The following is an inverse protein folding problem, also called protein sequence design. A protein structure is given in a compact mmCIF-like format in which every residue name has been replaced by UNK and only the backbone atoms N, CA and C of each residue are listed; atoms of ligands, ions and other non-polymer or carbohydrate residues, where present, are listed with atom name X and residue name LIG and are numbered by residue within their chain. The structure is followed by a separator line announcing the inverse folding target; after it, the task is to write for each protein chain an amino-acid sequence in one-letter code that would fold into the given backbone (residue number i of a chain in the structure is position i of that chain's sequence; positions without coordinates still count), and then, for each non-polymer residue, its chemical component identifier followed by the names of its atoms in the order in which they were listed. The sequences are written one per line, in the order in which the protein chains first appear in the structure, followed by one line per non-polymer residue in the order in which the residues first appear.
data_IF_286983358617
#
_entry.id   IF_286983358617
#
_cell.length_a   1.000
_cell.length_b   1.000
_cell.length_c   1.000
_cell.angle_alpha   90.00
_cell.angle_beta   90.00
_cell.angle_gamma   90.00
#
_symmetry.space_group_name_H-M   'P 1'
#
loop_
_entity.id
_entity.type
_entity.pdbx_description
1 polymer ?
#
# COMPACT_ATOMS: atom_id res chain seq x y z
N UNK A 1 15.82 2.60 12.74
CA UNK A 1 16.36 3.44 14.46
C UNK A 1 15.32 4.41 14.40
N UNK A 2 14.56 5.09 13.92
CA UNK A 2 13.16 5.62 14.20
C UNK A 2 12.28 4.93 13.53
N UNK A 3 12.24 3.99 12.99
CA UNK A 3 11.56 3.55 11.99
C UNK A 3 9.77 3.64 12.45
N UNK A 4 9.20 2.92 11.54
CA UNK A 4 7.44 2.41 11.44
C UNK A 4 7.33 1.38 13.16
N UNK A 5 7.01 2.04 13.53
CA UNK A 5 6.50 0.60 15.21
C UNK A 5 5.79 -0.81 14.55
N UNK A 6 5.57 -0.68 13.56
CA UNK A 6 5.68 -2.15 12.81
C UNK A 6 6.68 -2.70 12.27
N UNK A 7 7.80 -1.88 11.38
CA UNK A 7 8.55 -2.19 11.15
C UNK A 7 9.64 -2.75 12.23
N UNK A 8 10.14 -1.43 13.17
CA UNK A 8 10.61 -2.10 14.16
C UNK A 8 10.97 -3.09 14.83
N UNK A 9 9.55 -4.30 15.46
CA UNK A 9 9.26 -5.05 15.29
C UNK A 9 10.05 -6.47 14.63
N UNK A 10 10.09 -6.19 12.96
CA UNK A 10 10.65 -7.01 11.95
C UNK A 10 11.99 -6.99 11.95
N UNK A 11 12.54 -5.77 11.61
CA UNK A 11 14.19 -5.38 11.80
C UNK A 11 14.90 -4.93 12.86
N UNK A 12 14.51 -5.81 14.05
CA UNK A 12 15.82 -5.40 14.86
C UNK A 12 17.03 -4.89 15.25
N UNK A 13 17.71 -6.65 14.23
CA UNK A 13 18.70 -6.33 14.31
C UNK A 13 19.24 -5.49 12.80
N UNK A 14 18.59 -5.26 12.21
CA UNK A 14 19.15 -3.90 10.78
C UNK A 14 19.14 -2.80 12.03
N UNK A 15 18.23 -2.50 12.81
CA UNK A 15 17.95 -1.37 13.56
C UNK A 15 19.57 -1.48 14.69
N UNK A 16 19.40 -2.12 15.27
CA UNK A 16 20.64 -2.31 16.06
C UNK A 16 22.42 -2.13 15.74
N UNK A 17 21.97 -2.93 14.21
CA UNK A 17 23.60 -2.74 13.48
C UNK A 17 23.72 -1.00 13.36
N UNK A 18 22.61 -0.29 12.32
CA UNK A 18 22.23 1.49 12.07
C UNK A 18 22.61 2.10 13.39
N UNK A 19 22.34 1.67 14.59
CA UNK A 19 22.40 2.36 15.77
C UNK A 19 24.17 2.14 16.17
N UNK A 20 24.62 0.98 15.66
CA UNK A 20 25.99 0.62 16.58
C UNK A 20 26.91 1.05 15.70
N UNK A 21 26.97 0.58 14.50
CA UNK A 21 27.79 1.30 13.36
C UNK A 21 27.84 2.53 12.77
N UNK A 22 26.70 3.27 12.75
CA UNK A 22 26.49 4.47 12.17
C UNK A 22 26.61 5.54 12.98
N UNK A 23 27.81 6.88 12.59
CA UNK A 23 27.99 8.46 13.45
C UNK A 23 26.68 8.44 14.19
N UNK A 24 26.70 9.21 15.18
CA UNK A 24 25.58 9.80 15.79
C UNK A 24 25.19 11.26 15.01
N UNK A 25 25.82 11.49 14.07
CA UNK A 25 25.17 12.55 13.45
C UNK A 25 24.08 11.99 12.14
N UNK A 26 24.29 10.43 11.86
CA UNK A 26 24.28 9.82 10.99
C UNK A 26 22.08 9.18 11.22
N UNK A 27 22.42 8.73 12.48
CA UNK A 27 21.56 7.87 13.42
C UNK A 27 20.37 9.17 13.59
N UNK A 28 21.07 10.29 14.35
CA UNK A 28 20.30 11.32 14.35
C UNK A 28 19.43 12.32 13.08
N UNK A 29 20.01 12.14 11.83
CA UNK A 29 18.87 12.52 10.89
C UNK A 29 18.38 11.10 9.99
N UNK A 30 18.79 9.98 10.24
CA UNK A 30 17.36 9.09 10.24
C UNK A 30 16.40 9.52 10.91
N UNK A 31 16.47 9.81 12.68
CA UNK A 31 15.85 9.74 13.52
C UNK A 31 14.63 11.10 13.06
N UNK A 32 15.44 12.43 12.66
CA UNK A 32 14.71 13.08 12.14
C UNK A 32 13.80 13.04 10.87
N UNK A 33 13.88 12.26 10.01
CA UNK A 33 13.44 11.81 9.15
C UNK A 33 12.45 11.29 9.15
N UNK A 34 12.10 10.16 10.26
CA UNK A 34 10.98 9.55 10.78
C UNK A 34 9.91 10.55 11.41
N UNK A 35 10.63 11.87 12.31
CA UNK A 35 10.06 12.78 12.78
C UNK A 35 8.84 13.39 11.97
N UNK A 36 9.67 13.84 10.67
CA UNK A 36 9.60 14.54 10.34
C UNK A 36 8.02 14.38 8.95
N UNK A 37 7.97 12.88 8.70
CA UNK A 37 7.62 12.37 7.54
C UNK A 37 6.02 11.93 8.60
N UNK A 38 6.22 10.23 9.34
CA UNK A 38 5.29 9.76 9.99
C UNK A 38 4.82 10.93 11.18
N UNK A 39 5.40 11.32 12.10
CA UNK A 39 5.15 12.08 13.48
C UNK A 39 4.35 13.51 13.01
N UNK A 40 4.87 14.18 12.07
CA UNK A 40 3.93 15.60 11.47
C UNK A 40 3.33 15.52 10.85
N UNK A 41 3.81 14.30 9.44
CA UNK A 41 2.29 14.47 8.38
C UNK A 41 1.85 12.83 8.49
N UNK A 42 2.02 12.29 9.08
CA UNK A 42 1.30 10.84 9.19
C UNK A 42 1.36 10.13 8.32
N UNK A 43 2.41 10.29 6.88
CA UNK A 43 2.65 9.81 5.95
C UNK A 43 3.66 8.22 6.49
N UNK A 44 3.90 7.03 5.77
CA UNK A 44 4.52 6.33 5.69
C UNK A 44 6.73 6.53 5.43
N UNK A 45 7.27 6.28 6.31
CA UNK A 45 8.48 6.99 5.57
C UNK A 45 9.19 6.48 4.50
N UNK A 46 9.26 4.90 5.41
CA UNK A 46 9.76 3.92 3.60
C UNK A 46 8.81 4.08 2.56
N UNK A 47 7.59 3.81 2.42
CA UNK A 47 7.04 3.84 1.00
C UNK A 47 7.20 4.80 0.48
N UNK A 48 7.24 6.52 1.25
CA UNK A 48 7.43 7.78 0.32
C UNK A 48 8.90 8.19 -0.19
N UNK A 49 10.04 7.64 1.01
CA UNK A 49 11.21 7.63 -0.07
C UNK A 49 11.37 6.66 -0.99
N UNK A 50 10.93 5.36 -1.02
CA UNK A 50 10.97 4.49 -2.33
C UNK A 50 10.32 5.45 -3.71
N UNK A 51 8.89 5.82 -3.42
CA UNK A 51 7.78 6.31 -4.67
C UNK A 51 9.07 7.39 -4.76
N UNK A 52 9.63 8.13 -4.05
CA UNK A 52 10.13 9.79 -4.65
C UNK A 52 11.61 9.42 -5.17
N UNK A 53 12.68 8.32 -4.90
CA UNK A 53 14.03 8.40 -5.34
C UNK A 53 13.43 7.08 -6.54
N UNK A 54 12.08 6.20 -6.61
CA UNK A 54 12.08 5.95 -7.55
C UNK A 54 11.15 6.68 -8.72
N UNK A 55 11.58 8.02 -9.08
CA UNK A 55 11.20 8.55 -10.25
C UNK A 55 12.76 8.75 -11.49
N UNK A 56 13.40 8.65 -10.34
CA UNK A 56 14.69 8.55 -11.38
C UNK A 56 15.14 7.19 -11.45
N UNK A 57 16.24 6.36 -12.66
CA UNK A 57 16.69 5.37 -12.44
C UNK A 57 18.27 5.44 -12.08
N UNK A 58 17.99 4.35 -10.85
CA UNK A 58 18.82 4.39 -9.77
C UNK A 58 19.70 2.92 -9.57
N UNK A 59 20.91 3.08 -9.88
CA UNK A 59 21.19 1.17 -9.52
C UNK A 59 22.59 1.09 -8.47
N UNK A 60 22.87 2.31 -8.14
CA UNK A 60 23.46 2.23 -6.73
C UNK A 60 22.93 3.21 -5.73
N UNK A 61 23.54 2.86 -4.59
CA UNK A 61 23.57 3.59 -3.15
C UNK A 61 23.99 5.44 -3.53
N UNK A 62 24.96 5.62 -4.46
CA UNK A 62 25.61 6.74 -4.61
C UNK A 62 24.55 7.65 -6.00
N UNK A 63 23.91 6.48 -6.95
CA UNK A 63 23.10 7.35 -6.91
C UNK A 63 22.01 8.14 -6.63
N UNK A 64 21.63 7.25 -5.48
CA UNK A 64 20.28 7.47 -4.73
C UNK A 64 21.14 9.06 -3.80
N UNK A 65 22.17 8.95 -3.29
CA UNK A 65 23.02 10.00 -2.51
C UNK A 65 22.30 11.15 -3.75
N UNK A 66 23.81 11.24 -4.97
CA UNK A 66 23.30 12.28 -5.97
C UNK A 66 21.79 12.91 -6.18
N UNK A 67 20.96 11.85 -6.26
CA UNK A 67 19.39 12.47 -6.14
C UNK A 67 19.15 13.34 -4.66
N UNK A 68 19.18 12.43 -3.87
CA UNK A 68 19.36 13.53 -2.22
C UNK A 68 19.67 14.72 -2.62
N UNK A 69 21.26 14.96 -2.87
CA UNK A 69 22.11 16.31 -3.09
C UNK A 69 21.17 17.43 -4.63
N UNK A 70 20.79 16.44 -5.49
CA UNK A 70 20.32 17.13 -6.60
C UNK A 70 18.43 16.98 -6.69
N UNK A 71 17.95 17.02 -6.14
CA UNK A 71 16.28 16.50 -6.19
C UNK A 71 15.71 17.27 -7.67
N UNK A 72 16.03 18.42 -7.73
CA UNK A 72 15.47 19.31 -8.81
C UNK A 72 15.94 18.48 -9.97
N UNK A 73 16.98 18.25 -10.27
CA UNK A 73 17.58 17.98 -11.53
C UNK A 73 17.48 16.35 -11.49
N UNK A 74 17.45 15.38 -10.62
CA UNK A 74 16.89 14.13 -10.93
C UNK A 74 16.29 13.73 -10.43
N UNK A 75 15.49 14.19 -9.88
CA UNK A 75 13.91 13.58 -9.37
C UNK A 75 12.87 14.37 -9.98
N UNK A 76 12.75 15.84 -9.68
CA UNK A 76 12.00 16.17 -10.55
C UNK A 76 11.27 16.22 -11.91
N UNK A 77 11.44 15.66 -12.70
CA UNK A 77 11.41 15.79 -13.83
C UNK A 77 10.44 14.41 -14.49
N UNK A 78 10.93 12.94 -13.62
CA UNK A 78 10.19 12.16 -13.03
C UNK A 78 9.34 12.38 -12.56
N UNK A 79 9.12 12.80 -11.35
CA UNK A 79 7.84 13.14 -10.54
C UNK A 79 7.10 13.91 -11.60
N UNK A 80 7.29 14.46 -12.07
CA UNK A 80 6.04 14.78 -13.15
C UNK A 80 5.46 14.79 -14.01
N UNK A 81 5.84 13.33 -14.57
CA UNK A 81 5.41 12.66 -15.20
C UNK A 81 4.19 11.53 -14.66
N UNK A 82 4.60 11.48 -12.71
CA UNK A 82 3.20 10.50 -12.17
C UNK A 82 1.53 11.68 -12.80
N UNK A 83 0.90 10.77 -12.79
CA UNK A 83 -0.64 11.44 -12.33
C UNK A 83 -0.70 12.00 -10.86
N UNK A 84 -0.29 11.89 -9.97
CA UNK A 84 -0.09 12.48 -8.67
C UNK A 84 1.03 13.56 -8.40
N UNK A 85 1.57 14.08 -9.30
CA UNK A 85 2.15 15.27 -9.29
C UNK A 85 1.48 16.15 -8.38
N UNK A 86 2.34 16.76 -7.61
CA UNK A 86 2.05 18.05 -6.81
C UNK A 86 3.82 18.64 -6.15
N UNK A 87 2.93 20.20 -6.63
CA UNK A 87 4.43 20.93 -6.83
C UNK A 87 4.43 21.20 -5.18
N UNK A 88 3.57 21.37 -4.42
CA UNK A 88 3.78 21.78 -2.66
C UNK A 88 4.08 20.53 -2.31
N UNK A 89 3.94 19.26 -2.38
CA UNK A 89 4.11 18.09 -1.65
C UNK A 89 5.97 17.89 -2.05
N UNK A 90 6.20 18.11 -3.55
CA UNK A 90 7.62 18.03 -3.76
C UNK A 90 8.42 18.97 -2.87
N UNK A 91 8.25 20.44 -2.94
CA UNK A 91 8.88 21.07 -2.59
C UNK A 91 9.10 20.82 -1.07
N UNK A 92 7.89 20.47 -0.35
CA UNK A 92 7.71 19.93 1.09
C UNK A 92 8.90 18.43 1.10
N UNK A 93 9.08 17.80 -0.01
CA UNK A 93 10.05 16.53 -0.06
C UNK A 93 11.53 17.15 -0.37
N UNK A 94 11.47 18.19 -1.14
CA UNK A 94 13.20 18.65 -1.46
C UNK A 94 13.10 19.30 -0.10
N UNK A 95 12.63 20.18 0.89
CA UNK A 95 12.96 20.55 2.48
C UNK A 95 13.67 19.27 2.90
N UNK A 96 13.41 18.08 3.44
CA UNK A 96 13.95 17.27 3.81
C UNK A 96 15.07 16.49 3.28
N UNK A 97 15.33 16.68 1.94
CA UNK A 97 16.37 16.42 1.30
C UNK A 97 17.80 16.42 1.92
N UNK A 98 18.43 17.73 2.14
CA UNK A 98 19.51 17.60 2.92
C UNK A 98 19.65 16.50 4.14
N UNK A 99 18.66 16.34 5.08
CA UNK A 99 18.88 15.56 6.21
C UNK A 99 18.64 14.07 5.43
N UNK A 100 18.11 13.98 4.54
CA UNK A 100 17.89 12.77 3.41
C UNK A 100 19.80 11.78 3.05
N UNK A 101 19.93 13.13 2.37
CA UNK A 101 21.55 13.30 1.87
C UNK A 101 22.39 12.82 3.24
N UNK A 102 22.16 13.71 4.17
CA UNK A 102 23.00 13.21 5.64
C UNK A 102 23.30 11.75 5.90
N UNK A 103 21.80 11.31 6.19
CA UNK A 103 21.83 9.67 6.66
C UNK A 103 21.71 8.95 5.47
N UNK A 104 22.24 9.01 4.28
CA UNK A 104 22.61 8.16 3.50
C UNK A 104 23.64 7.95 2.82
N UNK A 105 24.93 9.53 3.12
CA UNK A 105 25.76 10.15 3.38
C UNK A 105 26.80 8.98 5.01
N UNK A 106 26.15 8.89 5.61
CA UNK A 106 26.29 8.46 6.82
C UNK A 106 26.43 6.32 6.73
N UNK A 107 25.70 5.94 6.43
CA UNK A 107 25.26 4.85 5.52
C UNK A 107 26.04 4.04 4.94
N UNK A 108 26.14 4.74 4.05
CA UNK A 108 27.15 4.74 3.11
C UNK A 108 29.24 4.57 3.82
N UNK A 109 29.23 5.22 4.49
CA UNK A 109 30.36 5.61 5.17
C UNK A 109 30.64 4.43 6.46
N UNK A 110 29.41 4.00 7.22
CA UNK A 110 28.80 2.89 7.67
C UNK A 110 29.19 1.59 7.33
N UNK A 111 29.43 1.41 5.40
CA UNK A 111 29.80 0.02 5.11
C UNK A 111 28.43 -0.56 4.84
N UNK A 112 27.43 0.30 4.23
CA UNK A 112 26.00 -0.51 4.34
C UNK A 112 25.79 -1.66 3.20
N UNK A 113 26.42 -0.82 2.06
CA UNK A 113 26.31 -1.63 1.27
C UNK A 113 27.10 -3.18 0.59
N UNK A 114 28.28 -2.97 1.67
CA UNK A 114 28.91 -4.86 1.66
C UNK A 114 28.54 -5.26 3.16
N UNK A 115 27.72 -4.79 3.94
CA UNK A 115 26.76 -5.40 5.36
C UNK A 115 25.38 -6.00 4.41
N UNK A 116 24.73 -5.04 3.49
CA UNK A 116 24.22 -5.13 3.04
C UNK A 116 24.13 -7.17 2.18
N UNK A 117 25.09 -6.74 1.43
CA UNK A 117 25.50 -8.14 0.44
C UNK A 117 26.04 -9.28 0.87
N UNK A 118 26.59 -8.96 2.64
CA UNK A 118 26.65 -10.05 3.09
C UNK A 118 25.95 -11.01 4.26
N UNK A 119 25.06 -10.05 4.36
CA UNK A 119 23.96 -10.77 4.83
C UNK A 119 22.62 -10.63 4.41
N UNK A 120 21.91 -10.39 2.86
CA UNK A 120 21.04 -10.82 2.27
C UNK A 120 20.88 -11.05 0.78
N UNK A 121 21.99 -10.33 -0.04
CA UNK A 121 21.87 -10.19 -1.05
C UNK A 121 21.83 -11.58 -2.33
N UNK A 122 21.99 -12.73 -0.89
CA UNK A 122 21.98 -14.04 -1.78
C UNK A 122 20.74 -14.46 -1.56
N UNK A 123 19.95 -14.37 -0.32
CA UNK A 123 19.06 -15.03 -0.17
C UNK A 123 17.62 -13.96 -1.60
N UNK A 124 18.03 -12.37 -1.52
CA UNK A 124 17.17 -12.07 -2.58
C UNK A 124 17.74 -12.36 -4.15
N UNK A 125 18.70 -12.54 -4.10
CA UNK A 125 18.65 -12.52 -5.68
C UNK A 125 18.25 -14.30 -5.86
N UNK A 126 18.12 -15.22 -5.18
CA UNK A 126 17.59 -16.49 -4.86
C UNK A 126 16.38 -16.32 -4.91
N UNK A 127 15.35 -15.24 -4.02
CA UNK A 127 14.06 -15.04 -4.37
C UNK A 127 13.86 -14.79 -6.05
N UNK A 128 14.41 -13.88 -6.55
CA UNK A 128 14.33 -13.15 -8.08
C UNK A 128 13.62 -14.50 -8.82
N UNK A 129 14.69 -15.66 -8.85
CA UNK A 129 14.31 -16.59 -9.45
C UNK A 129 13.17 -17.56 -8.98
N UNK A 130 13.02 -17.35 -7.99
CA UNK A 130 11.67 -18.25 -7.56
C UNK A 130 10.49 -18.03 -7.99
N UNK A 131 10.27 -16.35 -7.28
CA UNK A 131 9.29 -15.97 -7.90
C UNK A 131 9.26 -15.38 -9.26
N UNK A 132 10.09 -14.85 -9.96
CA UNK A 132 9.68 -15.14 -11.24
C UNK A 132 8.97 -16.24 -12.26
N UNK A 133 9.75 -17.28 -12.01
CA UNK A 133 8.92 -18.58 -12.03
C UNK A 133 7.42 -19.46 -11.42
N UNK A 134 6.97 -18.33 -10.43
CA UNK A 134 6.18 -18.47 -10.02
C UNK A 134 4.84 -17.69 -10.44
N UNK A 135 5.14 -15.98 -10.94
CA UNK A 135 4.32 -15.66 -11.45
C UNK A 135 4.11 -15.48 -12.94
N UNK A 136 5.20 -15.87 -13.80
CA UNK A 136 5.73 -15.83 -15.02
C UNK A 136 4.19 -16.25 -16.01
N UNK A 137 3.44 -17.18 -15.40
CA UNK A 137 2.26 -18.20 -16.08
C UNK A 137 1.25 -16.96 -15.96
N UNK A 138 1.18 -16.36 -15.38
CA UNK A 138 -0.21 -15.62 -14.58
C UNK A 138 -0.09 -14.08 -15.42
N UNK A 139 -0.95 -13.59 -16.43
CA UNK A 139 -1.13 -12.26 -16.81
C UNK A 139 -2.02 -11.83 -16.64
N UNK A 140 -2.01 -11.14 -15.37
CA UNK A 140 -2.79 -10.11 -14.74
C UNK A 140 -3.57 -8.92 -15.50
N UNK A 141 -2.50 -8.23 -16.42
CA UNK A 141 -2.82 -6.90 -16.66
C UNK A 141 -4.05 -6.58 -17.69
N UNK A 142 -4.57 -7.81 -18.46
CA UNK A 142 -5.26 -7.84 -19.29
C UNK A 142 -6.69 -7.99 -18.47
N UNK A 143 -6.95 -8.51 -17.09
CA UNK A 143 -8.08 -8.40 -16.23
C UNK A 143 -7.85 -7.12 -15.58
N UNK A 144 -7.15 -6.37 -15.69
CA UNK A 144 -6.77 -5.13 -14.96
C UNK A 144 -7.44 -4.02 -15.60
N UNK A 145 -6.76 -4.01 -16.97
CA UNK A 145 -7.50 -3.64 -18.06
C UNK A 145 -9.20 -3.55 -18.55
N UNK A 146 -9.21 -4.22 -17.94
CA UNK A 146 -11.10 -4.78 -18.32
C UNK A 146 -11.54 -4.48 -17.05
N UNK A 147 -11.15 -3.96 -15.70
CA UNK A 147 -11.64 -3.65 -14.88
C UNK A 147 -11.51 -2.10 -14.31
N UNK A 148 -10.20 -1.53 -15.05
CA UNK A 148 -9.97 0.17 -15.13
C UNK A 148 -10.83 0.97 -16.27
N UNK A 149 -10.81 0.01 -16.72
CA UNK A 149 -11.23 0.94 -18.96
C UNK A 149 -10.20 1.43 -19.33
N UNK A 150 -9.08 1.13 -19.00
CA UNK A 150 -7.73 1.93 -20.00
C UNK A 150 -6.63 0.74 -20.15
N UNK A 151 -6.04 1.27 -20.94
CA UNK A 151 -4.83 0.16 -21.27
C UNK A 151 -3.53 0.48 -20.46
N UNK A 152 -2.52 -0.60 -20.00
CA UNK A 152 -1.57 -0.09 -18.74
C UNK A 152 -0.65 -0.78 -19.24
N UNK A 153 0.83 -0.43 -18.75
CA UNK A 153 1.68 -0.84 -19.68
C UNK A 153 1.98 -2.43 -19.57
N UNK A 154 2.03 -3.10 -20.51
CA UNK A 154 2.08 -4.17 -20.48
C UNK A 154 3.25 -5.40 -19.96
N UNK A 155 3.79 -4.53 -19.16
CA UNK A 155 4.96 -4.93 -18.12
C UNK A 155 4.73 -4.66 -16.50
N UNK A 156 4.71 -5.96 -15.94
CA UNK A 156 4.83 -5.12 -14.14
C UNK A 156 6.61 -5.84 -13.56
N UNK A 157 7.23 -4.75 -13.47
CA UNK A 157 8.32 -4.97 -12.58
C UNK A 157 8.14 -5.23 -10.98
N UNK A 158 8.69 -6.11 -10.24
CA UNK A 158 8.84 -6.37 -9.24
C UNK A 158 9.78 -6.34 -8.70
N UNK A 159 10.35 -5.56 -7.91
CA UNK A 159 11.57 -5.37 -7.07
C UNK A 159 11.70 -6.06 -5.83
N UNK A 160 12.79 -6.84 -5.65
CA UNK A 160 12.50 -7.96 -4.77
C UNK A 160 14.09 -7.67 -3.77
N UNK A 161 13.46 -7.09 -2.46
CA UNK A 161 14.20 -6.59 -1.72
C UNK A 161 14.38 -7.07 0.10
N UNK A 162 14.84 -6.62 0.83
CA UNK A 162 14.96 -7.21 1.98
C UNK A 162 14.05 -6.63 3.05
N UNK A 163 14.03 -4.92 2.93
CA UNK A 163 13.53 -3.78 3.83
C UNK A 163 12.30 -3.53 3.03
N UNK A 164 11.40 -4.14 3.34
CA UNK A 164 9.71 -3.86 2.29
C UNK A 164 8.90 -4.47 3.57
N UNK A 165 9.06 -5.32 4.42
CA UNK A 165 7.60 -5.71 5.17
C UNK A 165 7.83 -4.28 6.22
N UNK A 166 5.65 -5.02 6.55
CA UNK A 166 5.08 -6.05 5.98
C UNK A 166 5.07 -5.59 4.61
N UNK A 167 5.23 -4.67 3.94
CA UNK A 167 4.24 -3.70 2.70
C UNK A 167 4.82 -4.48 1.78
N UNK A 168 3.97 -4.51 0.24
CA UNK A 168 3.71 -4.20 -1.13
C UNK A 168 4.15 -2.62 -1.00
N UNK A 169 5.24 -2.20 -2.23
CA UNK A 169 5.67 -0.56 -1.78
C UNK A 169 5.17 -0.49 -3.14
N UNK A 170 4.40 0.48 -4.51
CA UNK A 170 4.46 1.11 -4.92
C UNK A 170 5.63 1.57 -5.26
N UNK A 171 6.31 2.11 -6.57
CA UNK A 171 6.50 2.86 -6.75
C UNK A 171 6.40 3.91 -8.08
N UNK A 172 7.10 4.35 -8.83
CA UNK A 172 6.42 5.13 -9.93
C UNK A 172 6.61 4.33 -11.16
N UNK A 173 6.09 4.02 -12.25
CA UNK A 173 5.74 3.34 -13.26
C UNK A 173 4.39 2.16 -12.67
N UNK A 174 4.58 0.96 -13.41
CA UNK A 174 3.61 -0.30 -13.14
C UNK A 174 5.14 -0.96 -12.53
N UNK A 175 4.91 -0.53 -11.15
CA UNK A 175 6.63 -1.40 -10.34
C UNK A 175 6.33 -1.10 -8.71
N UNK A 176 6.71 -2.19 -8.22
CA UNK A 176 6.32 -2.57 -6.74
C UNK A 176 7.57 -3.13 -6.10
N UNK A 177 8.00 -2.71 -5.00
CA UNK A 177 8.72 -3.18 -4.10
C UNK A 177 8.12 -4.39 -2.92
N UNK A 178 8.79 -5.27 -3.19
CA UNK A 178 8.61 -6.63 -2.15
C UNK A 178 9.28 -7.37 -1.09
N UNK A 179 9.09 -8.24 -0.59
CA UNK A 179 10.34 -9.06 0.53
C UNK A 179 10.49 -10.12 -0.01
N UNK A 180 12.01 -10.07 -0.35
CA UNK A 180 12.50 -11.34 -0.74
C UNK A 180 11.80 -12.70 -0.13
N UNK A 181 11.68 -12.99 1.64
CA UNK A 181 10.67 -14.25 1.90
C UNK A 181 9.66 -14.13 1.23
N UNK A 182 8.90 -13.72 0.81
CA UNK A 182 7.50 -13.95 0.80
C UNK A 182 7.43 -14.90 -0.46
N UNK A 183 6.43 -15.84 -0.65
CA UNK A 183 6.14 -16.85 -1.66
C UNK A 183 5.27 -16.26 -3.01
N UNK A 184 5.92 -16.66 -3.97
CA UNK A 184 4.91 -15.83 -5.61
C UNK A 184 3.80 -15.61 -5.36
N UNK A 185 3.06 -16.71 -4.79
CA UNK A 185 1.39 -16.52 -4.57
C UNK A 185 0.73 -15.15 -4.45
N UNK A 186 1.60 -14.56 -3.30
CA UNK A 186 1.78 -13.29 -2.44
C UNK A 186 2.53 -12.56 -3.07
N UNK A 187 3.30 -12.83 -3.99
CA UNK A 187 3.61 -11.60 -4.78
C UNK A 187 2.62 -11.32 -6.20
N UNK A 188 2.16 -12.51 -6.47
CA UNK A 188 1.29 -12.50 -7.27
C UNK A 188 -0.81 -11.70 -6.95
N UNK A 189 -0.45 -11.63 -5.96
CA UNK A 189 -1.52 -10.85 -5.08
C UNK A 189 -0.88 -9.43 -4.64
N UNK A 190 -0.21 -8.91 -4.51
CA UNK A 190 0.41 -7.50 -4.25
C UNK A 190 0.55 -7.20 -5.96
N UNK A 191 0.89 -8.14 -6.97
CA UNK A 191 0.77 -7.57 -8.27
C UNK A 191 -0.24 -7.26 -8.78
N UNK A 192 -1.80 -8.04 -7.95
CA UNK A 192 -3.17 -7.78 -8.25
C UNK A 192 -3.20 -6.50 -7.41
N UNK A 193 -3.16 -6.15 -6.78
CA UNK A 193 -3.43 -5.12 -5.39
C UNK A 193 -3.03 -3.38 -6.34
N UNK A 194 -1.35 -3.45 -6.35
CA UNK A 194 -0.90 -2.34 -6.57
C UNK A 194 -1.39 -1.51 -7.53
N UNK A 195 -1.17 -2.34 -8.71
CA UNK A 195 -1.62 -1.78 -10.19
C UNK A 195 -3.00 -1.21 -9.99
N UNK A 196 -4.16 -1.93 -9.31
CA UNK A 196 -5.10 -0.99 -9.18
C UNK A 196 -5.27 0.47 -8.33
N UNK A 197 -4.01 0.69 -7.61
CA UNK A 197 -3.88 2.15 -7.42
C UNK A 197 -4.07 3.33 -7.52
N UNK A 198 -4.28 4.59 -7.97
CA UNK A 198 -5.86 4.74 -7.33
C UNK A 198 -6.68 3.75 -7.85
N UNK A 199 -8.11 2.94 -7.48
CA UNK A 199 -9.19 1.92 -8.06
C UNK A 199 -10.08 2.69 -9.22
N UNK A 200 -10.07 4.57 -8.91
CA UNK A 200 -10.82 5.66 -9.07
C UNK A 200 -10.23 7.25 -8.91
N UNK A 201 -10.79 7.88 -9.49
CA UNK A 201 -10.19 9.20 -9.54
C UNK A 201 -10.50 9.85 -7.93
N UNK A 202 -9.86 10.14 -7.25
CA UNK A 202 -9.74 10.72 -5.96
C UNK A 202 -10.47 12.07 -5.93
N UNK A 203 -9.98 12.99 -7.32
CA UNK A 203 -10.64 14.27 -7.04
C UNK A 203 -12.09 14.36 -8.21
N UNK A 204 -12.59 13.04 -8.34
CA UNK A 204 -13.97 12.89 -8.87
C UNK A 204 -15.44 13.81 -7.81
N UNK A 205 -15.58 14.95 -8.76
CA UNK A 205 -16.77 15.97 -7.84
C UNK A 205 -17.48 14.86 -7.85
N UNK A 206 -18.24 13.88 -8.12
CA UNK A 206 -19.31 13.63 -7.77
C UNK A 206 -19.19 12.79 -6.50
N UNK A 207 -17.97 11.73 -5.96
CA UNK A 207 -17.70 10.67 -5.57
C UNK A 207 -18.23 11.15 -4.15
N UNK A 208 -17.65 12.42 -3.52
CA UNK A 208 -17.96 12.87 -2.16
C UNK A 208 -19.60 12.90 -2.03
N UNK A 209 -20.01 13.36 -2.78
CA UNK A 209 -21.48 13.33 -2.35
C UNK A 209 -22.24 11.66 -2.41
N UNK A 210 -21.72 10.99 -3.49
CA UNK A 210 -22.17 9.51 -3.22
C UNK A 210 -21.88 8.92 -1.94
N UNK A 211 -20.36 8.87 -1.47
CA UNK A 211 -20.37 8.44 -0.39
C UNK A 211 -20.85 8.56 0.51
N UNK A 212 -21.92 10.17 0.96
CA UNK A 212 -21.95 10.45 1.46
C UNK A 212 -22.60 9.93 2.84
N UNK A 213 -23.79 9.07 2.78
CA UNK A 213 -24.29 7.68 3.50
C UNK A 213 -23.50 7.30 4.26
N UNK A 214 -22.65 6.64 3.10
CA UNK A 214 -21.78 5.48 4.06
C UNK A 214 -20.45 5.94 4.90
N UNK A 215 -20.39 7.56 4.92
CA UNK A 215 -19.24 8.31 5.76
C UNK A 215 -20.26 9.03 6.56
N UNK A 216 -21.33 8.85 6.70
CA UNK A 216 -22.41 9.27 7.88
C UNK A 216 -22.90 7.56 8.76
N UNK A 217 -22.37 6.79 8.32
CA UNK A 217 -23.15 5.36 8.71
C UNK A 217 -22.15 5.27 10.30
N UNK A 218 -22.66 4.86 11.43
CA UNK A 218 -21.80 4.64 12.88
C UNK A 218 -21.04 3.53 12.70
N UNK A 219 -21.63 2.36 11.93
CA UNK A 219 -21.06 1.25 11.80
C UNK A 219 -19.68 0.98 10.97
N UNK A 220 -20.07 2.01 9.81
CA UNK A 220 -18.13 2.61 8.90
C UNK A 220 -17.58 3.47 9.48
N UNK A 221 -18.10 4.33 10.34
CA UNK A 221 -17.18 5.27 11.10
C UNK A 221 -16.92 4.68 12.48
N UNK A 222 -16.82 3.25 12.80
CA UNK A 222 -16.29 2.75 14.12
C UNK A 222 -14.85 1.79 13.35
N UNK A 223 -15.18 1.49 11.90
CA UNK A 223 -13.88 1.04 11.19
C UNK A 223 -12.46 1.98 11.36
N UNK A 224 -12.93 3.23 10.78
CA UNK A 224 -12.02 4.53 10.55
C UNK A 224 -11.57 5.01 12.44
N UNK A 225 -12.28 4.40 13.24
CA UNK A 225 -12.29 5.34 14.38
C UNK A 225 -11.44 4.51 15.40
N UNK A 226 -11.64 2.85 15.27
CA UNK A 226 -11.31 2.04 16.18
C UNK A 226 -10.27 0.87 15.99
N UNK A 227 -10.61 0.31 14.56
CA UNK A 227 -9.28 -0.21 14.24
C UNK A 227 -8.04 0.56 14.38
N UNK A 228 -6.57 -0.38 14.67
CA UNK A 228 -5.25 -0.41 15.30
C UNK A 228 -4.66 0.80 14.03
N UNK A 229 -4.43 2.48 14.39
CA UNK A 229 -4.29 3.28 13.53
C UNK A 229 -2.64 2.89 12.76
N UNK A 230 -1.77 1.52 13.16
CA UNK A 230 -0.43 1.27 13.05
C UNK A 230 -1.05 0.46 11.71
N UNK A 231 -1.95 0.15 11.19
CA UNK A 231 -2.31 -0.29 10.22
C UNK A 231 -2.29 0.32 8.64
N UNK A 232 -2.56 1.90 9.02
CA UNK A 232 -2.92 2.78 7.74
C UNK A 232 -4.41 2.65 7.28
N UNK A 233 -4.50 3.83 6.47
CA UNK A 233 -5.93 3.66 5.89
C UNK A 233 -6.64 4.68 7.49
N UNK A 234 -6.23 5.52 7.91
CA UNK A 234 -7.06 6.17 8.81
C UNK A 234 -7.90 7.08 8.63
N UNK A 235 -8.65 6.96 7.34
CA UNK A 235 -9.45 8.24 6.92
C UNK A 235 -10.83 6.99 5.95
N UNK A 236 -11.95 7.94 6.03
CA UNK A 236 -12.68 7.18 5.51
C UNK A 236 -12.45 6.90 4.09
N UNK A 237 -12.14 8.02 3.18
CA UNK A 237 -11.84 7.73 2.22
C UNK A 237 -10.24 6.76 1.80
N UNK A 238 -9.18 6.56 2.79
CA UNK A 238 -8.34 5.85 2.78
C UNK A 238 -8.74 4.13 3.04
N UNK A 239 -9.92 4.00 3.61
CA UNK A 239 -10.79 2.96 4.00
C UNK A 239 -11.87 2.30 2.34
N UNK A 240 -12.23 3.24 1.62
CA UNK A 240 -12.99 2.87 0.95
C UNK A 240 -12.12 2.80 -0.81
N UNK A 241 -10.61 3.57 -0.47
CA UNK A 241 -9.81 3.40 -1.61
C UNK A 241 -8.99 1.92 -1.33
N UNK A 242 -8.81 1.37 0.05
CA UNK A 242 -7.98 0.46 0.31
C UNK A 242 -9.16 -0.71 0.05
N UNK A 243 -10.21 -0.61 0.26
CA UNK A 243 -11.54 -1.61 0.26
C UNK A 243 -11.59 -1.97 -1.25
N UNK A 244 -11.83 -1.16 -2.23
CA UNK A 244 -12.07 -0.85 -3.61
C UNK A 244 -10.77 -1.66 -4.10
N UNK A 245 -10.03 -1.25 -3.82
CA UNK A 245 -8.59 -2.28 -4.83
C UNK A 245 -8.31 -3.75 -3.79
N UNK A 246 -8.52 -3.78 -3.12
CA UNK A 246 -8.48 -5.22 -2.45
C UNK A 246 -9.98 -6.27 -3.03
N UNK A 247 -11.01 -5.35 -3.24
CA UNK A 247 -12.34 -6.05 -3.83
C UNK A 247 -11.93 -6.49 -5.53
N UNK A 248 -11.15 -5.45 -5.92
CA UNK A 248 -10.28 -5.64 -7.89
C UNK A 248 -9.84 -6.60 -7.72
N UNK A 249 -8.80 -6.92 -7.02
CA UNK A 249 -7.73 -7.69 -6.97
C UNK A 249 -8.12 -9.23 -6.30
N UNK A 250 -9.12 -9.30 -5.68
CA UNK A 250 -9.82 -10.44 -5.68
C UNK A 250 -10.32 -11.28 -6.60
N UNK A 251 -11.22 -10.00 -7.53
CA UNK A 251 -12.08 -10.33 -8.71
C UNK A 251 -11.13 -11.37 -9.74
N UNK A 252 -9.82 -10.11 -9.67
CA UNK A 252 -9.02 -10.73 -10.73
C UNK A 252 -8.35 -12.17 -10.14
N UNK A 253 -7.97 -12.30 -9.19
CA UNK A 253 -7.73 -13.70 -8.37
C UNK A 253 -8.11 -14.33 -8.37
N UNK A 254 -9.37 -14.70 -8.44
CA UNK A 254 -10.51 -15.66 -8.48
C UNK A 254 -10.95 -15.85 -9.88
N UNK A 255 -10.66 -14.63 -11.16
CA UNK A 255 -10.83 -15.14 -12.40
C UNK A 255 -9.38 -16.30 -12.93
N UNK A 256 -8.55 -15.91 -12.07
CA UNK A 256 -6.76 -16.58 -12.77
C UNK A 256 -6.45 -17.68 -12.08
N UNK A 257 -7.58 -17.64 -10.78
CA UNK A 257 -7.59 -19.07 -9.98
C UNK A 257 -6.76 -19.72 -8.72
N UNK A 258 -6.14 -17.86 -9.03
CA UNK A 258 -4.60 -17.90 -7.71
C UNK A 258 -5.27 -17.47 -6.68
N UNK A 259 -6.96 -16.78 -6.34
CA UNK A 259 -7.61 -16.17 -4.70
C UNK A 259 -7.22 -17.14 -3.60
N UNK A 260 -7.48 -16.84 -2.84
CA UNK A 260 -7.71 -17.42 -1.66
C UNK A 260 -9.21 -17.16 -0.80
N UNK A 261 -9.59 -18.11 -0.35
CA UNK A 261 -11.02 -17.66 0.29
C UNK A 261 -11.13 -16.24 0.75
N UNK A 262 -12.45 -15.64 -0.06
CA UNK A 262 -12.44 -13.96 0.44
C UNK A 262 -12.58 -13.72 2.18
N UNK A 263 -13.70 -14.80 1.98
CA UNK A 263 -13.94 -14.54 3.67
C UNK A 263 -12.63 -15.19 4.83
N UNK A 264 -11.94 -15.87 4.53
CA UNK A 264 -10.65 -16.02 4.88
C UNK A 264 -9.57 -15.11 5.17
N UNK A 265 -9.08 -14.73 3.86
CA UNK A 265 -8.73 -12.96 3.85
C UNK A 265 -9.22 -12.59 4.60
N UNK A 266 -10.20 -12.17 4.51
CA UNK A 266 -10.97 -10.18 5.31
C UNK A 266 -11.14 -10.82 6.74
N UNK A 267 -11.28 -12.11 7.10
CA UNK A 267 -11.75 -11.92 8.35
C UNK A 267 -9.98 -11.60 9.79
N UNK A 268 -9.05 -12.38 8.56
CA UNK A 268 -7.62 -12.25 9.32
C UNK A 268 -7.12 -11.19 9.28
N UNK A 269 -7.12 -10.64 8.43
CA UNK A 269 -6.09 -9.46 7.94
C UNK A 269 -6.39 -7.92 8.39
N UNK A 270 -5.46 -7.35 8.83
CA UNK A 270 -5.22 -6.20 9.63
C UNK A 270 -6.72 -5.79 10.34
N UNK A 271 -6.36 -6.65 11.99
CA UNK A 271 -7.47 -6.83 12.72
C UNK A 271 -9.24 -7.01 11.96
N UNK A 272 -9.49 -7.34 10.64
CA UNK A 272 -10.75 -7.28 10.13
C UNK A 272 -11.35 -5.98 9.50
N UNK A 273 -10.75 -5.15 9.39
CA UNK A 273 -11.09 -3.68 8.66
C UNK A 273 -11.76 -4.16 7.91
N UNK A 274 -11.12 -4.65 6.79
CA UNK A 274 -11.63 -4.57 5.31
C UNK A 274 -13.08 -4.80 4.69
N UNK A 275 -14.06 -4.97 6.07
CA UNK A 275 -15.35 -4.88 5.57
C UNK A 275 -16.13 -4.31 3.97
N UNK A 276 -15.46 -2.82 3.68
CA UNK A 276 -15.90 -2.91 2.60
C UNK A 276 -15.43 -3.36 1.40
N UNK A 277 -14.24 -4.12 1.49
CA UNK A 277 -13.83 -4.83 0.23
C UNK A 277 -14.81 -6.28 0.13
N UNK A 278 -15.06 -6.99 1.25
CA UNK A 278 -15.55 -8.07 1.19
C UNK A 278 -17.51 -7.19 0.74
N UNK A 279 -17.78 -6.14 1.09
CA UNK A 279 -19.00 -5.63 0.01
C UNK A 279 -19.21 -5.67 -1.13
N UNK A 280 -18.07 -4.60 -1.41
CA UNK A 280 -18.14 -4.35 -2.78
C UNK A 280 -17.77 -5.75 -3.52
N UNK A 281 -16.85 -6.78 -3.41
CA UNK A 281 -16.79 -7.79 -4.48
C UNK A 281 -17.71 -8.54 -3.87
N UNK A 282 -18.45 -8.56 -3.29
CA UNK A 282 -20.17 -9.16 -3.10
C UNK A 282 -21.13 -8.58 -4.04
N UNK A 283 -21.44 -7.45 -3.73
CA UNK A 283 -21.69 -6.68 -4.99
C UNK A 283 -21.30 -6.84 -6.54
N UNK A 284 -19.99 -6.76 -6.58
CA UNK A 284 -19.61 -6.86 -8.15
C UNK A 284 -19.92 -8.44 -8.90
N UNK A 285 -19.44 -9.59 -7.87
CA UNK A 285 -20.04 -10.48 -8.28
C UNK A 285 -21.79 -11.14 -8.79
N UNK A 286 -22.37 -10.36 -7.41
CA UNK A 286 -24.10 -10.14 -7.64
C UNK A 286 -24.55 -9.52 -9.10
N UNK A 287 -23.84 -8.33 -9.40
CA UNK A 287 -24.42 -7.64 -10.11
C UNK A 287 -23.97 -7.95 -11.58
N UNK A 288 -22.81 -8.76 -11.64
CA UNK A 288 -22.24 -9.43 -12.86
C UNK A 288 -20.74 -8.72 -13.53
N UNK A 289 -20.45 -7.44 -12.65
CA UNK A 289 -19.61 -6.92 -12.76
C UNK A 289 -18.47 -7.52 -13.14
N UNK A 290 -17.88 -8.40 -12.23
CA UNK A 290 -16.50 -9.67 -11.78
C UNK A 290 -16.53 -10.12 -12.99
N UNK A 291 -18.04 -10.60 -13.55
CA UNK A 291 -17.74 -11.33 -14.79
C UNK A 291 -17.20 -10.73 -16.11
N UNK A 292 -18.21 -9.29 -16.36
CA UNK A 292 -18.34 -8.47 -17.61
C UNK A 292 -17.03 -7.09 -17.54
N UNK A 293 -16.95 -6.64 -16.76
CA UNK A 293 -16.06 -5.95 -16.73
C UNK A 293 -16.21 -3.97 -16.74
N UNK A 294 -15.87 -3.27 -17.25
CA UNK A 294 -15.63 -1.98 -17.49
C UNK A 294 -15.17 -1.24 -16.37
N UNK A 295 -15.61 0.20 -16.28
CA UNK A 295 -14.56 1.25 -15.79
C UNK A 295 -15.61 0.82 -14.44
N UNK A 296 -13.98 0.79 -13.46
CA UNK A 296 -14.97 0.62 -11.95
C UNK A 296 -15.26 2.03 -11.45
N UNK A 297 -14.48 2.69 -11.51
CA UNK A 297 -15.34 4.27 -11.18
C UNK A 297 -17.02 4.28 -11.71
N UNK A 298 -16.97 4.22 -12.82
CA UNK A 298 -18.39 4.50 -13.19
C UNK A 298 -19.45 3.31 -12.88
N UNK A 299 -18.77 2.07 -12.54
CA UNK A 299 -19.66 0.99 -11.78
C UNK A 299 -19.98 1.03 -10.01
N UNK A 300 -19.03 2.11 -9.57
CA UNK A 300 -18.92 1.78 -8.26
C UNK A 300 -20.15 3.30 -8.16
N UNK A 301 -20.19 4.33 -8.59
CA UNK A 301 -20.79 5.13 -8.74
C UNK A 301 -22.62 4.72 -9.04
N UNK A 302 -22.72 4.18 -10.08
CA UNK A 302 -23.73 3.34 -10.45
C UNK A 302 -24.35 2.51 -9.15
N UNK A 303 -23.21 1.78 -8.58
CA UNK A 303 -24.10 0.60 -7.65
C UNK A 303 -24.28 1.89 -5.99
N UNK A 304 -23.61 3.22 -6.04
CA UNK A 304 -24.00 4.17 -4.84
C UNK A 304 -25.41 4.11 -5.64
N UNK A 305 -25.40 5.08 -6.36
CA UNK A 305 -26.90 5.53 -7.23
C UNK A 305 -27.83 4.19 -6.95
N UNK A 306 -27.64 3.02 -7.38
CA UNK A 306 -28.54 2.08 -7.35
C UNK A 306 -29.25 2.00 -5.91
N UNK A 307 -28.56 2.08 -4.79
CA UNK A 307 -28.40 1.23 -3.27
C UNK A 307 -28.31 0.12 -2.99
N UNK A 308 -27.04 -0.29 -4.04
CA UNK A 308 -26.37 -1.71 -4.00
C UNK A 308 -24.85 -1.53 -2.91
N UNK A 309 -24.83 -0.57 -2.57
CA UNK A 309 -24.06 -0.10 -1.42
C UNK A 309 -24.36 1.21 -0.67
N UNK A 310 -25.74 0.63 -0.61
CA UNK A 310 -26.14 2.14 1.02
C UNK A 310 -25.44 1.33 1.94
N UNK A 311 -25.55 1.73 3.46
CA UNK A 311 -25.37 1.50 4.60
C UNK A 311 -25.09 -0.03 5.03
N UNK A 312 -27.18 -0.30 4.79
CA UNK A 312 -27.68 -1.41 5.01
C UNK A 312 -27.32 -2.34 4.32
N UNK A 313 -26.96 -2.39 3.06
CA UNK A 313 -26.76 -3.74 1.90
C UNK A 313 -24.73 -3.91 2.05
N UNK A 314 -24.13 -3.07 2.45
CA UNK A 314 -22.39 -3.07 2.79
C UNK A 314 -22.71 -4.16 3.95
N UNK A 315 -22.93 -4.11 5.42
CA UNK A 315 -23.19 -4.52 6.12
C UNK A 315 -23.62 -5.83 6.39
N UNK A 316 -24.88 -6.03 5.36
CA UNK A 316 -25.41 -7.50 4.91
C UNK A 316 -24.25 -7.80 3.95
N UNK A 317 -23.65 -7.63 3.01
CA UNK A 317 -22.95 -8.72 2.07
C UNK A 317 -21.84 -8.26 2.83
N UNK A 318 -21.45 -7.86 3.53
CA UNK A 318 -19.59 -7.96 4.42
C UNK A 318 -20.09 -9.41 5.18
N UNK A 319 -21.24 -9.41 6.08
CA UNK A 319 -21.85 -9.82 6.77
C UNK A 319 -21.96 -12.28 6.06
N UNK A 320 -22.51 -11.94 5.31
CA UNK A 320 -22.25 -13.16 4.06
C UNK A 320 -21.13 -13.75 3.79
N UNK A 321 -20.21 -12.51 3.82
CA UNK A 321 -18.62 -13.22 2.91
C UNK A 321 -17.90 -13.39 4.64
N UNK A 322 -17.68 -12.53 5.70
CA UNK A 322 -16.77 -12.53 6.71
C UNK A 322 -17.61 -12.92 8.01
N UNK A 323 -18.99 -13.26 7.77
CA UNK A 323 -19.63 -13.69 8.93
C UNK A 323 -20.28 -12.34 10.14
N UNK A 324 -20.86 -12.54 10.38
CA UNK A 324 -21.55 -11.59 11.75
C UNK A 324 -20.20 -11.13 12.63
N UNK A 325 -19.75 -12.64 13.37
CA UNK A 325 -19.05 -12.60 14.32
C UNK A 325 -18.03 -10.96 13.82
N UNK A 326 -17.15 -11.44 12.99
CA UNK A 326 -16.50 -10.17 12.51
C UNK A 326 -17.02 -9.21 11.92
N UNK A 327 -18.41 -8.97 11.52
CA UNK A 327 -19.09 -7.33 11.52
C UNK A 327 -19.52 -6.86 12.91
N UNK A 328 -19.92 -7.87 13.52
CA UNK A 328 -20.54 -7.31 14.84
C UNK A 328 -18.72 -6.68 15.77
N UNK A 329 -17.74 -7.04 16.03
CA UNK A 329 -16.73 -6.40 16.33
C UNK A 329 -16.38 -4.83 15.90
N UNK A 330 -17.13 -4.35 15.08
CA UNK A 330 -17.49 -3.03 14.48
C UNK A 330 -18.81 -2.48 14.70
N UNK A 331 -18.67 -0.94 15.46
CA UNK A 331 -19.95 -0.65 15.76
C UNK A 331 -20.06 0.51 17.12
N UNK A 332 -20.95 1.20 17.38
CA UNK A 332 -20.61 1.98 18.58
C UNK A 332 -20.43 1.79 19.98
N UNK A 333 -20.45 0.28 20.56
CA UNK A 333 -20.57 -0.40 21.71
C UNK A 333 -19.21 -0.83 22.02
N UNK A 334 -18.24 -0.57 21.05
CA UNK A 334 -16.91 -1.52 21.28
C UNK A 334 -16.07 -0.70 22.80
N UNK A 335 -16.46 1.03 22.37
CA UNK A 335 -15.84 1.99 23.37
C UNK A 335 -16.37 1.39 25.04
N UNK A 336 -17.02 0.92 24.99
CA UNK A 336 -18.15 0.80 26.37
C UNK A 336 -17.19 -0.39 27.24
N UNK A 337 -16.10 -1.35 26.48
CA UNK A 337 -15.97 -2.50 27.27
C UNK A 337 -14.73 -2.78 27.32
N UNK A 338 -13.86 -1.38 27.20
CA UNK A 338 -12.19 -1.17 27.80
C UNK A 338 -12.03 -1.06 28.68
N UNK A 339 -12.96 -0.29 30.11
CA UNK A 339 -13.08 0.37 31.03
C UNK A 339 -13.62 -0.68 32.26
N UNK A 340 -13.09 -1.99 32.12
CA UNK A 340 -13.66 -3.07 33.51
C UNK A 340 -12.66 -4.76 33.01
N UNK A 341 -11.25 -4.05 33.84
CA UNK A 341 -10.54 -5.05 34.76
C UNK A 341 -9.12 -4.87 34.55
#
# INVERSE_FOLDING_TARGET
AGGDVMQADIYPEGIAWVRETVSPEGVEAIDAIDAALRQRIGVLTGPSMAYFFSANQVETLDDVIASAADPRGRLQPGLMTSPHWDAERFENAVRLMPTIHTALVELRAAGFSQWYADNFADDVNAAVGVNRAGVEAYDIIPEQERLLGRALDPQIEILIANFSRPYGIRIMGQRFIAYHGWDAQTQLRVAAHEIFHPPFDPDDPDLPELLSDLEADPWMRSIVEDHDPRFGYNSFMGVINEGSTQALDQVVSDRLGFADDPGERWRGNDGGMHMFAAAAWHAMVEDGFAETGGTYSDWLKSALRRGLLSPAEVRRRATEVVGAETVDQWGPHRAAAGEAD
#
